data_IF_160243321247
#
_entry.id   IF_160243321247
#
_cell.length_a   1.000
_cell.length_b   1.000
_cell.length_c   1.000
_cell.angle_alpha   90.00
_cell.angle_beta   90.00
_cell.angle_gamma   90.00
#
_symmetry.space_group_name_H-M   'P 1'
#
loop_
_entity.id
_entity.type
_entity.pdbx_description
1 polymer ?
#
# COMPACT_ATOMS: atom_id res chain seq x y z
N UNK A 1 14.70 -7.72 2.84
CA UNK A 1 14.23 -8.01 2.00
C UNK A 1 12.82 -6.99 1.63
N UNK A 2 11.92 -7.88 2.07
CA UNK A 2 10.84 -6.97 1.34
C UNK A 2 10.20 -5.58 1.52
N UNK A 3 10.70 -5.18 2.96
CA UNK A 3 10.66 -3.65 2.98
C UNK A 3 11.53 -2.67 2.12
N UNK A 4 12.76 -3.35 2.01
CA UNK A 4 13.50 -2.63 0.92
C UNK A 4 12.99 -2.66 -0.33
N UNK A 5 12.77 -3.63 -1.00
CA UNK A 5 11.97 -3.67 -2.06
C UNK A 5 10.85 -2.58 -1.80
N UNK A 6 9.55 -2.52 -1.12
CA UNK A 6 8.75 -1.73 -1.39
C UNK A 6 9.55 -0.06 -1.23
N UNK A 7 10.38 -0.52 -0.38
CA UNK A 7 10.58 1.25 -0.50
C UNK A 7 11.37 1.59 -1.79
N UNK A 8 11.76 0.11 -2.44
CA UNK A 8 12.13 0.99 -4.07
C UNK A 8 11.35 1.45 -5.15
N UNK A 9 10.21 0.72 -4.61
CA UNK A 9 9.16 0.88 -5.66
C UNK A 9 8.03 1.77 -5.00
N UNK A 10 8.18 1.89 -4.12
CA UNK A 10 7.42 3.48 -3.52
C UNK A 10 7.93 4.42 -3.89
N UNK A 11 9.46 4.51 -3.95
CA UNK A 11 10.21 5.85 -4.47
C UNK A 11 10.35 6.04 -6.09
N UNK A 12 10.19 4.88 -6.81
CA UNK A 12 10.14 4.62 -8.04
C UNK A 12 9.28 5.32 -8.72
N UNK A 13 8.08 5.28 -8.24
CA UNK A 13 6.54 5.28 -8.54
C UNK A 13 6.53 6.75 -8.15
N UNK A 14 6.81 7.77 -6.70
CA UNK A 14 6.78 8.97 -6.80
C UNK A 14 7.36 9.62 -7.51
N UNK A 15 8.37 9.30 -7.86
CA UNK A 15 9.53 9.89 -8.98
C UNK A 15 9.13 9.95 -9.96
N UNK A 16 8.09 8.82 -10.69
CA UNK A 16 7.11 9.08 -11.98
C UNK A 16 5.72 10.30 -11.42
N UNK A 17 5.46 9.89 -10.29
CA UNK A 17 4.59 11.41 -10.18
C UNK A 17 5.05 12.51 -9.95
N UNK A 18 6.41 12.81 -9.41
CA UNK A 18 6.51 13.76 -9.00
C UNK A 18 6.98 14.92 -10.90
N UNK A 19 7.39 13.76 -11.76
CA UNK A 19 7.82 13.73 -13.35
C UNK A 19 6.64 14.30 -13.92
N UNK A 20 5.62 13.88 -13.79
CA UNK A 20 4.25 14.08 -14.56
C UNK A 20 3.88 15.34 -13.83
N UNK A 21 4.04 15.89 -12.69
CA UNK A 21 3.75 17.77 -12.23
C UNK A 21 4.51 18.41 -12.43
N UNK A 22 3.79 18.69 -13.33
CA UNK A 22 4.87 20.40 -13.77
C UNK A 22 4.04 21.55 -13.81
N UNK A 23 5.69 22.35 -13.22
CA UNK A 23 5.83 23.58 -12.53
C UNK A 23 5.47 22.55 -10.78
N UNK A 24 5.74 23.60 -9.80
CA UNK A 24 5.70 23.71 -8.50
C UNK A 24 7.24 22.76 -7.80
N UNK A 25 8.25 23.11 -8.36
CA UNK A 25 9.21 22.74 -8.42
C UNK A 25 10.50 22.78 -6.92
N UNK A 26 9.81 23.79 -6.03
CA UNK A 26 9.90 23.37 -4.61
C UNK A 26 9.29 22.47 -3.60
N UNK A 27 7.88 22.44 -4.13
CA UNK A 27 7.33 21.57 -3.56
C UNK A 27 7.40 19.94 -4.44
N UNK A 28 8.10 19.42 -5.44
CA UNK A 28 8.56 18.85 -5.73
C UNK A 28 9.77 17.88 -4.92
N UNK A 29 10.43 19.47 -5.18
CA UNK A 29 12.39 18.61 -4.22
C UNK A 29 11.48 18.51 -2.57
N UNK A 30 10.70 19.42 -2.42
CA UNK A 30 10.71 19.08 -0.63
C UNK A 30 9.86 17.05 -0.29
N UNK A 31 9.10 17.23 -1.44
CA UNK A 31 8.15 16.26 -1.26
C UNK A 31 8.75 14.84 -1.48
N UNK A 32 10.37 15.07 -2.86
CA UNK A 32 11.55 14.15 -3.04
C UNK A 32 11.98 13.79 -1.54
N UNK A 33 12.86 14.78 -1.05
CA UNK A 33 13.90 14.72 -0.30
C UNK A 33 13.19 14.41 1.31
N UNK A 34 11.72 14.74 1.74
CA UNK A 34 11.58 14.17 2.48
C UNK A 34 11.01 12.64 2.61
N UNK A 35 9.89 12.46 1.59
CA UNK A 35 9.91 10.57 1.05
C UNK A 35 11.98 9.65 1.39
N UNK A 36 13.03 10.60 0.92
CA UNK A 36 13.85 10.19 0.87
C UNK A 36 14.40 9.87 2.23
N UNK A 37 14.25 10.91 2.70
CA UNK A 37 15.28 10.94 4.46
C UNK A 37 14.29 10.00 5.26
N UNK A 38 12.96 10.19 4.89
CA UNK A 38 12.00 9.30 5.70
C UNK A 38 12.29 8.07 5.59
N UNK A 39 12.04 7.39 4.32
CA UNK A 39 12.34 5.84 3.87
C UNK A 39 13.69 5.90 4.49
N UNK A 40 14.43 6.26 4.20
CA UNK A 40 16.05 5.87 5.07
C UNK A 40 16.10 5.91 6.23
N UNK A 41 16.04 6.67 7.07
CA UNK A 41 15.62 6.25 8.74
C UNK A 41 15.05 5.29 8.73
N UNK A 42 13.31 4.66 7.93
CA UNK A 42 12.76 3.35 8.46
C UNK A 42 13.91 2.17 8.16
N UNK A 43 14.41 2.57 7.03
CA UNK A 43 15.28 1.38 6.45
C UNK A 43 16.22 0.76 7.51
N UNK A 44 16.98 2.13 8.12
CA UNK A 44 17.85 1.86 9.10
C UNK A 44 17.35 1.65 10.40
N UNK A 45 16.13 1.94 11.01
CA UNK A 45 15.73 1.43 12.63
C UNK A 45 15.26 0.09 11.97
N UNK A 46 15.00 -0.47 11.09
CA UNK A 46 14.00 -1.42 10.80
C UNK A 46 15.63 -2.76 10.71
N UNK A 47 16.60 -2.34 9.77
CA UNK A 47 17.94 -3.23 9.70
C UNK A 47 18.60 -3.14 11.60
N UNK A 48 18.47 -2.20 12.45
CA UNK A 48 18.99 -2.30 13.93
C UNK A 48 18.25 -3.15 14.35
N UNK A 49 16.94 -2.88 14.39
CA UNK A 49 16.21 -3.65 15.12
C UNK A 49 16.12 -5.49 14.83
N UNK A 50 16.66 -5.34 13.43
CA UNK A 50 17.05 -6.64 12.84
C UNK A 50 17.84 -7.59 13.44
N UNK A 51 19.01 -6.65 13.42
CA UNK A 51 20.51 -6.87 13.80
C UNK A 51 20.11 -7.42 15.62
N UNK A 52 19.62 -6.85 16.23
CA UNK A 52 18.95 -7.17 18.07
C UNK A 52 17.88 -8.37 17.43
N UNK A 53 17.78 -8.92 17.00
CA UNK A 53 17.06 -9.61 16.57
C UNK A 53 15.36 -10.08 17.16
N UNK A 54 15.04 -8.63 17.11
CA UNK A 54 13.52 -8.25 17.48
C UNK A 54 12.72 -7.17 16.34
N UNK A 55 11.52 -7.84 16.71
CA UNK A 55 10.94 -6.81 15.73
C UNK A 55 10.80 -5.23 15.60
N UNK A 56 10.80 -4.91 14.46
CA UNK A 56 10.43 -3.20 14.40
C UNK A 56 9.31 -2.59 14.74
N UNK A 57 7.81 -3.42 13.97
CA UNK A 57 6.75 -3.32 13.81
C UNK A 57 5.61 -3.31 15.37
N UNK A 58 4.92 -2.56 16.08
CA UNK A 58 3.98 -3.47 16.91
C UNK A 58 5.15 -3.84 18.24
N UNK A 59 6.33 -3.33 18.25
CA UNK A 59 6.81 -3.52 19.56
C UNK A 59 7.15 -2.79 20.77
N UNK A 60 6.27 -2.89 21.62
CA UNK A 60 6.43 -2.55 22.83
C UNK A 60 7.19 -2.50 24.09
N UNK A 61 7.41 -3.66 24.00
CA UNK A 61 8.09 -5.21 24.93
C UNK A 61 9.01 -4.34 25.79
N UNK A 62 9.64 -3.09 25.56
CA UNK A 62 10.76 -2.20 26.07
C UNK A 62 10.60 -1.23 25.69
N UNK A 63 11.04 0.34 27.12
CA UNK A 63 11.14 1.34 26.70
C UNK A 63 11.78 1.96 25.23
N UNK A 64 12.46 1.21 24.59
CA UNK A 64 13.78 1.45 23.59
C UNK A 64 12.68 0.55 22.50
N UNK A 65 12.26 -0.14 22.74
CA UNK A 65 11.07 -0.84 21.57
C UNK A 65 10.34 -0.06 20.82
N UNK A 66 9.63 0.63 22.31
CA UNK A 66 8.38 1.66 22.01
C UNK A 66 8.77 2.81 21.42
N UNK A 67 9.99 3.32 22.26
CA UNK A 67 10.65 4.67 21.08
C UNK A 67 11.19 4.14 19.69
N UNK A 68 11.81 3.68 19.46
CA UNK A 68 12.07 2.88 18.06
C UNK A 68 10.99 2.96 17.05
N UNK A 69 9.55 2.15 17.68
CA UNK A 69 8.33 2.18 16.70
C UNK A 69 7.88 3.19 16.73
N UNK A 70 7.89 4.23 17.73
CA UNK A 70 7.46 5.93 17.76
C UNK A 70 8.27 6.55 16.60
N UNK A 71 9.77 6.53 16.57
CA UNK A 71 10.13 7.45 15.85
C UNK A 71 9.84 6.85 14.23
N UNK A 72 9.85 5.66 14.47
CA UNK A 72 9.11 4.66 13.20
C UNK A 72 8.03 5.40 12.35
N UNK A 73 6.99 4.98 13.20
CA UNK A 73 5.71 5.98 12.70
C UNK A 73 5.26 7.52 12.48
N UNK A 74 6.49 7.76 13.02
CA UNK A 74 6.48 9.58 13.11
C UNK A 74 6.82 9.68 11.67
N UNK A 75 7.89 9.22 11.29
CA UNK A 75 8.29 9.05 9.83
C UNK A 75 7.73 8.66 8.91
N UNK A 76 6.58 8.01 8.64
CA UNK A 76 5.63 7.20 7.92
C UNK A 76 4.63 8.62 8.14
N UNK A 77 4.20 8.78 9.41
CA UNK A 77 3.18 10.13 9.32
C UNK A 77 3.11 11.22 8.72
N UNK A 78 5.06 11.73 8.62
CA UNK A 78 5.57 12.75 7.84
C UNK A 78 5.20 12.49 6.21
N UNK A 79 5.90 11.11 5.68
CA UNK A 79 5.74 11.02 4.64
C UNK A 79 4.40 10.46 3.89
N UNK A 80 3.07 10.12 4.32
CA UNK A 80 2.13 10.42 4.56
C UNK A 80 1.72 11.76 4.44
N UNK A 81 1.70 12.80 4.78
CA UNK A 81 1.28 14.19 4.87
C UNK A 81 1.92 14.49 3.52
N UNK A 82 3.21 14.20 3.17
CA UNK A 82 3.86 14.65 1.97
C UNK A 82 2.86 14.07 0.59
N UNK A 83 2.54 12.61 1.25
CA UNK A 83 1.67 12.45 -0.33
C UNK A 83 0.58 12.81 -0.14
N UNK A 84 -0.50 13.02 0.99
CA UNK A 84 -1.79 13.89 0.54
C UNK A 84 -1.65 15.38 0.34
N UNK A 85 -0.08 16.09 0.55
CA UNK A 85 0.16 17.34 -0.35
C UNK A 85 -0.10 17.37 -1.37
N UNK A 86 0.98 15.92 -1.98
CA UNK A 86 1.17 15.65 -3.77
C UNK A 86 -0.95 15.68 -4.17
N UNK A 87 -1.12 14.71 -3.66
CA UNK A 87 -3.04 14.62 -3.78
C UNK A 87 -3.16 15.59 -4.17
N UNK A 88 -3.22 16.60 -3.53
CA UNK A 88 -4.23 17.74 -2.95
C UNK A 88 -3.10 19.10 -4.52
N UNK A 89 -1.72 18.74 -4.70
CA UNK A 89 -1.10 19.40 -5.72
C UNK A 89 -1.81 18.60 -7.46
N UNK A 90 -2.26 17.39 -7.57
CA UNK A 90 -2.34 16.29 -8.65
C UNK A 90 -3.92 16.88 -9.06
N UNK A 91 -4.68 17.39 -7.92
CA UNK A 91 -6.49 17.95 -8.19
C UNK A 91 -6.07 19.81 -8.61
N UNK A 92 -5.18 20.35 -8.29
CA UNK A 92 -5.12 21.43 -8.53
C UNK A 92 -4.15 22.00 -9.64
N UNK A 93 -3.15 21.12 -10.29
CA UNK A 93 -2.44 21.24 -11.74
C UNK A 93 -2.57 20.89 -12.32
N UNK A 94 -2.91 21.45 -13.60
CA UNK A 94 -3.01 21.09 -14.62
C UNK A 94 -1.79 19.93 -15.86
N UNK A 95 -2.49 18.60 -15.44
CA UNK A 95 -1.64 17.79 -15.74
C UNK A 95 -1.65 17.36 -17.65
N UNK A 96 -0.09 17.58 -18.06
CA UNK A 96 -0.41 17.39 -19.24
C UNK A 96 -0.24 15.87 -19.93
N UNK A 97 -1.28 15.05 -19.69
CA UNK A 97 -1.75 13.62 -19.87
C UNK A 97 -2.89 13.13 -20.46
N UNK A 98 -3.17 11.95 -20.61
CA UNK A 98 -4.17 11.85 -21.26
C UNK A 98 -5.48 11.62 -20.21
N UNK A 99 -6.63 12.26 -20.37
CA UNK A 99 -7.18 12.36 -19.66
C UNK A 99 -7.57 11.07 -18.52
N UNK A 100 -7.51 10.03 -19.09
CA UNK A 100 -7.78 8.49 -18.36
C UNK A 100 -6.83 8.26 -17.48
N UNK A 101 -5.92 8.57 -17.90
CA UNK A 101 -4.64 8.31 -16.94
C UNK A 101 -3.97 9.04 -16.10
N UNK A 102 -4.48 10.65 -16.19
CA UNK A 102 -4.75 11.82 -15.00
C UNK A 102 -5.97 11.27 -13.88
N UNK A 103 -6.68 10.73 -14.27
CA UNK A 103 -7.97 10.24 -13.28
C UNK A 103 -7.54 8.99 -12.73
N UNK A 104 -6.79 8.15 -13.31
CA UNK A 104 -6.39 6.88 -12.50
C UNK A 104 -4.93 7.62 -11.37
N UNK A 105 -4.01 8.48 -11.85
CA UNK A 105 -3.43 8.83 -10.66
C UNK A 105 -4.16 9.55 -9.71
N UNK A 106 -4.98 10.19 -9.59
CA UNK A 106 -5.55 11.25 -8.66
C UNK A 106 -6.45 10.10 -8.16
N UNK A 107 -7.19 9.20 -8.65
CA UNK A 107 -7.92 8.09 -7.66
C UNK A 107 -6.54 6.63 -6.90
N UNK A 108 -5.84 7.05 -7.89
CA UNK A 108 -4.88 6.06 -7.24
C UNK A 108 -4.12 6.60 -5.63
N UNK A 109 -3.72 7.97 -6.05
CA UNK A 109 -3.29 8.64 -4.89
C UNK A 109 -4.28 8.26 -3.83
N UNK A 110 -5.82 9.11 -4.01
CA UNK A 110 -6.97 8.98 -3.02
C UNK A 110 -6.72 7.89 -2.18
N UNK A 111 -6.58 6.61 -2.78
CA UNK A 111 -7.23 5.17 -2.53
C UNK A 111 -5.71 4.93 -1.10
N UNK A 112 -4.10 5.61 -1.77
CA UNK A 112 -3.20 5.26 -1.42
C UNK A 112 -3.28 6.13 -0.01
N UNK A 113 -3.69 6.80 0.47
CA UNK A 113 -4.15 8.05 1.14
C UNK A 113 -4.71 6.76 2.60
N UNK A 114 -6.05 6.77 1.94
CA UNK A 114 -6.59 5.96 2.54
C UNK A 114 -6.16 4.61 3.32
N UNK A 115 -5.35 3.86 2.64
CA UNK A 115 -4.19 3.13 2.77
C UNK A 115 -3.62 3.18 3.47
N UNK A 116 -2.91 4.49 3.85
CA UNK A 116 -2.17 4.71 4.93
C UNK A 116 -2.95 4.83 6.09
N UNK A 117 -3.92 5.78 5.99
CA UNK A 117 -4.55 5.67 7.23
C UNK A 117 -5.27 4.54 7.96
N UNK A 118 -5.36 3.54 7.42
CA UNK A 118 -5.64 2.23 7.96
C UNK A 118 -4.40 1.26 8.36
N UNK A 119 -3.29 1.73 7.89
CA UNK A 119 -1.36 1.46 8.31
C UNK A 119 -1.61 2.48 9.86
N UNK A 120 -1.78 3.54 9.75
CA UNK A 120 -2.13 4.28 11.07
C UNK A 120 -3.17 3.56 12.47
N UNK A 121 -4.52 2.81 11.43
CA UNK A 121 -5.32 2.32 12.58
C UNK A 121 -4.07 0.66 13.48
N UNK A 122 -3.88 -0.03 12.37
CA UNK A 122 -3.10 -0.71 12.55
C UNK A 122 -1.93 -0.52 14.05
N UNK A 123 -1.35 0.79 13.74
CA UNK A 123 -0.52 0.74 14.64
C UNK A 123 -1.24 1.58 15.94
N UNK A 124 -2.28 1.40 16.02
CA UNK A 124 -2.56 2.31 17.46
C UNK A 124 -3.47 0.78 18.03
N UNK A 125 -3.50 -0.29 17.03
CA UNK A 125 -4.09 -1.61 17.69
C UNK A 125 -2.78 -2.69 18.12
N UNK A 126 -1.59 -1.69 17.79
CA UNK A 126 -0.09 -2.46 18.25
C UNK A 126 -0.11 -3.84 17.39
N UNK A 127 -0.63 -4.34 16.30
CA UNK A 127 -0.97 -5.33 15.73
C UNK A 127 -1.60 -5.17 14.37
N UNK A 128 -1.57 -6.19 13.78
CA UNK A 128 -2.39 -6.53 12.21
C UNK A 128 -3.28 -7.59 12.47
N UNK A 129 -3.04 -8.51 13.05
CA UNK A 129 -4.08 -9.88 13.35
C UNK A 129 -4.95 -9.35 14.33
N UNK A 130 -6.51 -10.05 13.79
CA UNK A 130 -7.34 -9.52 14.25
C UNK A 130 -8.33 -10.65 14.75
N UNK A 131 -9.05 -11.41 16.41
CA UNK A 131 -9.19 -12.51 16.36
C UNK A 131 -8.20 -13.21 17.13
N UNK A 132 -6.71 -12.90 17.05
CA UNK A 132 -5.64 -13.21 17.90
C UNK A 132 -4.49 -12.46 18.04
N UNK A 133 -3.90 -12.88 18.88
CA UNK A 133 -2.21 -12.20 18.82
C UNK A 133 -1.57 -12.06 17.23
N UNK A 134 -0.40 -11.73 16.82
CA UNK A 134 0.71 -11.72 15.91
C UNK A 134 1.34 -12.65 16.11
N UNK A 135 1.57 -13.22 14.84
CA UNK A 135 3.09 -14.05 14.72
C UNK A 135 2.53 -15.72 14.41
N UNK A 136 1.02 -15.64 14.30
CA UNK A 136 0.73 -16.86 13.98
C UNK A 136 0.73 -17.05 12.95
N UNK A 137 0.78 -19.06 12.44
CA UNK A 137 0.77 -19.64 11.08
C UNK A 137 0.18 -18.76 9.67
N UNK A 138 1.01 -18.11 8.71
CA UNK A 138 1.09 -17.41 7.32
C UNK A 138 0.99 -17.87 6.10
N UNK A 139 0.66 -17.17 5.46
CA UNK A 139 1.01 -17.78 3.51
C UNK A 139 2.40 -17.74 3.36
N UNK A 140 3.14 -18.87 2.96
CA UNK A 140 4.62 -18.61 2.39
C UNK A 140 4.62 -16.95 1.78
N UNK A 141 6.08 -16.38 2.03
CA UNK A 141 6.69 -14.90 1.60
C UNK A 141 5.89 -13.72 1.98
N UNK A 142 4.18 -13.80 2.52
CA UNK A 142 3.73 -12.78 2.94
C UNK A 142 3.26 -12.73 4.44
N UNK A 143 3.36 -14.06 4.92
CA UNK A 143 2.78 -14.05 6.10
C UNK A 143 1.41 -13.82 6.40
N UNK A 144 0.68 -13.47 5.51
CA UNK A 144 -0.30 -13.17 5.94
C UNK A 144 -1.30 -14.67 7.12
N UNK A 145 -2.01 -13.99 7.61
CA UNK A 145 -2.90 -15.08 8.19
C UNK A 145 -3.62 -16.06 7.80
N UNK A 146 -3.76 -17.12 7.92
CA UNK A 146 -4.62 -18.33 7.13
C UNK A 146 -5.54 -18.92 8.28
N UNK A 147 -5.78 -18.50 9.81
CA UNK A 147 -6.40 -18.82 10.54
C UNK A 147 -7.30 -17.61 11.22
N UNK A 148 -6.90 -16.28 10.34
CA UNK A 148 -7.39 -15.45 11.53
C UNK A 148 -7.72 -13.77 10.50
N UNK A 149 -8.36 -13.04 10.80
CA UNK A 149 -8.29 -11.90 9.99
C UNK A 149 -6.71 -11.10 10.17
N UNK A 150 -6.15 -10.82 8.84
CA UNK A 150 -5.14 -10.31 8.87
C UNK A 150 -5.41 -8.59 7.80
N UNK A 151 -4.78 -7.37 8.46
CA UNK A 151 -5.48 -6.27 8.16
C UNK A 151 -4.27 -5.93 7.19
N UNK A 152 -2.95 -6.45 7.18
CA UNK A 152 -2.11 -6.22 6.21
C UNK A 152 -2.54 -6.77 4.87
N UNK A 153 -3.34 -7.43 4.63
CA UNK A 153 -4.00 -7.83 3.23
C UNK A 153 -5.01 -6.87 2.93
N UNK A 154 -5.27 -5.70 3.08
CA UNK A 154 -6.26 -4.87 3.03
C UNK A 154 -5.65 -3.54 2.66
N UNK A 155 -4.62 -3.33 3.76
CA UNK A 155 -3.12 -2.24 3.87
C UNK A 155 -2.86 -2.86 2.45
N UNK A 156 -1.95 -3.72 2.06
CA UNK A 156 -1.55 -4.08 0.79
C UNK A 156 -2.30 -3.05 -0.34
N UNK A 157 -3.64 -3.84 -0.83
CA UNK A 157 -4.13 -3.47 -1.79
C UNK A 157 -4.21 -1.62 -1.95
N UNK A 158 -5.05 -1.14 -0.25
CA UNK A 158 -4.39 0.10 -0.21
C UNK A 158 -3.10 0.95 -1.00
N UNK A 159 -2.19 1.11 -0.43
CA UNK A 159 -0.64 0.82 -0.37
C UNK A 159 -0.32 0.54 -2.31
N UNK A 160 -0.83 -0.17 -2.76
CA UNK A 160 -0.43 -0.76 -4.17
C UNK A 160 -1.41 0.34 -5.07
N UNK A 161 -2.82 0.83 -4.69
CA UNK A 161 -3.77 1.55 -5.52
C UNK A 161 -3.17 2.52 -6.62
N UNK A 162 -1.65 3.55 -5.87
CA UNK A 162 -1.13 4.64 -6.79
C UNK A 162 -0.42 4.04 -7.94
N UNK A 163 0.13 2.64 -7.87
CA UNK A 163 0.61 2.13 -8.67
C UNK A 163 -0.31 1.64 -9.79
N UNK A 164 -1.30 0.87 -9.27
CA UNK A 164 -2.06 -0.15 -10.01
C UNK A 164 -2.80 0.27 -10.98
N UNK A 165 -3.34 1.51 -10.22
CA UNK A 165 -4.64 2.27 -10.89
C UNK A 165 -4.26 2.82 -11.99
N UNK A 166 -3.27 3.82 -11.98
CA UNK A 166 -2.35 4.21 -13.04
C UNK A 166 -1.97 3.35 -14.28
N UNK A 167 -1.64 2.32 -13.82
CA UNK A 167 -1.45 0.81 -15.32
C UNK A 167 -2.00 0.71 -15.74
N UNK A 168 -3.58 0.30 -14.61
CA UNK A 168 -4.91 -0.35 -15.94
C UNK A 168 -5.06 0.88 -16.43
N UNK A 169 -5.16 2.11 -16.58
CA UNK A 169 -5.09 3.72 -17.48
C UNK A 169 -4.58 3.29 -18.48
N UNK A 170 -3.19 3.19 -18.20
CA UNK A 170 -2.19 2.86 -19.72
C UNK A 170 -2.46 1.42 -20.15
N UNK A 171 -2.90 0.93 -19.89
CA UNK A 171 -3.65 -0.45 -20.31
C UNK A 171 -4.86 -0.70 -20.97
N UNK A 172 -5.96 0.68 -20.49
CA UNK A 172 -6.87 0.99 -21.74
C UNK A 172 -6.36 1.84 -22.85
N UNK A 173 -5.31 2.41 -22.20
CA UNK A 173 -5.03 3.59 -23.41
C UNK A 173 -4.66 2.54 -24.42
N UNK A 174 -3.89 1.47 -23.75
CA UNK A 174 -3.07 1.09 -25.30
C UNK A 174 -3.88 -0.24 -26.13
N UNK A 175 -4.83 -0.87 -25.02
CA UNK A 175 -6.19 -1.35 -25.76
C UNK A 175 -7.20 -0.62 -26.21
N UNK A 176 -7.45 0.31 -26.00
CA UNK A 176 -8.81 1.35 -27.04
C UNK A 176 -8.90 1.45 -28.34
N UNK A 177 -7.56 1.07 -29.05
CA UNK A 177 -7.78 0.96 -30.83
C UNK A 177 -8.00 -0.59 -30.99
N UNK A 178 -7.33 -1.45 -30.46
CA UNK A 178 -6.71 -3.01 -30.80
C UNK A 178 -8.75 -3.78 -30.39
N UNK A 179 -8.79 -2.93 -29.43
CA UNK A 179 -10.18 -3.41 -28.98
C UNK A 179 -11.52 -3.19 -28.85
N UNK A 180 -11.51 -1.86 -29.82
CA UNK A 180 -13.03 -1.01 -29.82
C UNK A 180 -12.82 -0.12 -28.71
N UNK A 181 -12.27 -0.51 -27.45
CA UNK A 181 -12.85 0.50 -25.99
C UNK A 181 -13.61 1.69 -25.87
N UNK A 182 -14.67 1.53 -25.04
CA UNK A 182 -15.85 2.84 -25.69
C UNK A 182 -14.99 4.19 -25.13
N UNK A 183 -14.49 3.94 -23.66
CA UNK A 183 -13.77 5.47 -22.82
C UNK A 183 -12.96 4.93 -22.12
N UNK A 184 -11.77 5.08 -22.24
CA UNK A 184 -10.31 4.43 -21.70
C UNK A 184 -10.53 5.48 -20.03
N UNK A 185 -10.78 6.51 -19.99
CA UNK A 185 -11.81 7.03 -18.98
C UNK A 185 -12.48 6.94 -17.81
N UNK A 186 -13.51 6.24 -18.84
CA UNK A 186 -14.83 6.00 -17.81
C UNK A 186 -14.29 4.06 -17.37
N UNK A 187 -13.93 3.43 -17.98
CA UNK A 187 -13.15 2.01 -17.65
C UNK A 187 -11.93 2.17 -16.16
N UNK A 188 -10.95 3.35 -16.62
CA UNK A 188 -10.07 3.85 -15.39
C UNK A 188 -10.70 3.78 -13.82
N UNK A 189 -12.27 4.82 -14.11
CA UNK A 189 -12.66 5.24 -12.91
C UNK A 189 -13.44 4.07 -12.52
N UNK A 190 -14.17 3.30 -13.16
CA UNK A 190 -14.98 2.13 -12.68
C UNK A 190 -13.59 1.28 -12.48
N UNK A 191 -13.07 1.14 -12.44
CA UNK A 191 -11.53 -0.15 -12.34
C UNK A 191 -11.40 0.74 -10.85
N UNK A 192 -11.11 1.82 -10.72
CA UNK A 192 -10.66 2.52 -9.13
C UNK A 192 -11.59 2.16 -8.64
N UNK A 193 -13.10 2.19 -8.67
CA UNK A 193 -14.02 2.05 -8.13
C UNK A 193 -13.86 0.48 -7.84
N UNK A 194 -13.78 -0.43 -8.62
CA UNK A 194 -13.78 -1.57 -8.07
C UNK A 194 -13.02 -2.00 -6.89
N UNK A 195 -11.45 -1.76 -7.57
CA UNK A 195 -10.40 -1.62 -6.56
C UNK A 195 -10.49 -1.24 -4.97
N UNK A 196 -11.03 0.12 -5.12
CA UNK A 196 -11.84 0.64 -3.67
C UNK A 196 -12.46 -0.20 -3.15
N UNK A 197 -13.87 -0.82 -3.93
CA UNK A 197 -14.60 -1.70 -3.40
C UNK A 197 -14.07 -2.82 -2.58
N UNK A 198 -13.04 -3.58 -3.13
CA UNK A 198 -11.74 -4.25 -3.14
C UNK A 198 -11.25 -4.65 -2.06
N UNK A 199 -10.64 -3.42 -1.60
CA UNK A 199 -9.81 -2.70 -0.72
C UNK A 199 -10.56 -2.52 0.96
N UNK A 200 -11.87 -2.03 0.49
CA UNK A 200 -12.96 -1.76 1.93
C UNK A 200 -13.31 -3.43 2.07
N UNK A 201 -13.81 -4.02 1.01
CA UNK A 201 -14.10 -5.86 1.28
C UNK A 201 -13.26 -6.51 1.95
N UNK A 202 -12.10 -6.38 1.86
CA UNK A 202 -10.81 -6.92 2.40
C UNK A 202 -10.39 -6.37 3.76
N UNK A 203 -10.79 -4.96 4.15
CA UNK A 203 -10.65 -4.38 5.25
C UNK A 203 -11.53 -5.33 6.25
N UNK A 204 -12.74 -5.29 5.87
CA UNK A 204 -14.13 -5.62 6.55
C UNK A 204 -14.16 -7.55 7.02
N UNK A 205 -13.58 -8.11 5.67
CA UNK A 205 -13.41 -9.65 5.70
C UNK A 205 -12.63 -9.63 7.12
N UNK A 206 -10.93 -8.97 7.22
CA UNK A 206 -9.94 -8.92 7.99
C UNK A 206 -10.99 -8.76 9.47
N UNK A 207 -11.41 -7.34 9.79
CA UNK A 207 -12.10 -7.00 10.71
C UNK A 207 -13.17 -8.26 11.46
N UNK A 208 -13.60 -8.91 10.45
CA UNK A 208 -14.29 -9.93 10.93
C UNK A 208 -13.39 -11.16 11.42
N UNK A 209 -12.26 -11.17 11.70
CA UNK A 209 -11.74 -12.18 12.04
C UNK A 209 -11.78 -13.31 10.55
N UNK A 210 -11.56 -13.06 9.52
CA UNK A 210 -11.83 -14.31 8.22
C UNK A 210 -10.27 -14.11 7.86
N UNK A 211 -9.72 -14.89 7.78
CA UNK A 211 -8.31 -15.25 7.17
C UNK A 211 -8.97 -15.11 5.48
N UNK A 212 -7.95 -14.37 4.52
CA UNK A 212 -7.97 -14.40 2.87
C UNK A 212 -8.28 -15.84 2.30
N UNK A 213 -7.23 -16.20 2.89
CA UNK A 213 -7.10 -17.69 2.28
C UNK A 213 -7.19 -19.05 3.68
N UNK A 214 -7.89 -19.57 3.98
CA UNK A 214 -8.24 -20.49 5.25
C UNK A 214 -7.43 -21.39 4.75
N UNK A 215 -6.44 -22.32 5.92
CA UNK A 215 -5.74 -23.51 6.43
C UNK A 215 -6.84 -24.81 5.59
N UNK A 216 -7.78 -24.73 6.14
CA UNK A 216 -9.07 -25.49 5.09
C UNK A 216 -8.87 -25.92 3.55
N UNK A 217 -8.70 -24.53 2.98
CA UNK A 217 -8.90 -24.56 1.61
C UNK A 217 -7.62 -24.88 1.27
N UNK A 218 -6.57 -24.50 2.01
CA UNK A 218 -5.45 -25.35 1.56
C UNK A 218 -5.04 -26.64 0.92
N UNK A 219 -5.48 -26.83 2.37
CA UNK A 219 -5.78 -28.53 2.57
C UNK A 219 -6.54 -29.71 1.40
N UNK A 220 -7.44 -29.08 0.99
CA UNK A 220 -9.19 -29.49 0.09
C UNK A 220 -7.68 -29.41 -1.08
N UNK A 221 -7.69 -28.35 -1.75
CA UNK A 221 -6.39 -28.02 -2.89
C UNK A 221 -5.06 -29.07 -3.58
N UNK A 222 -4.71 -29.79 -1.95
CA UNK A 222 -3.69 -30.59 -1.83
C UNK A 222 -4.17 -31.89 -2.26
N UNK A 223 -5.69 -32.40 -1.99
CA UNK A 223 -5.86 -33.53 -2.07
C UNK A 223 -6.53 -33.76 -3.40
N UNK A 224 -7.23 -32.99 -4.12
CA UNK A 224 -7.38 -33.34 -5.49
C UNK A 224 -6.73 -33.02 -6.63
N UNK A 225 -5.10 -32.54 -6.11
CA UNK A 225 -4.26 -32.69 -6.97
C UNK A 225 -3.31 -34.02 -6.63
N UNK A 226 -3.29 -34.90 -5.46
CA UNK A 226 -2.95 -36.03 -5.61
C UNK A 226 -3.73 -37.09 -5.96
N UNK A 227 -5.06 -37.00 -6.43
CA UNK A 227 -5.98 -38.15 -6.53
C UNK A 227 -6.79 -37.61 -7.71
N UNK A 228 -6.29 -36.99 -8.93
CA UNK A 228 -7.03 -36.61 -10.24
C UNK A 228 -5.91 -36.54 -10.97
#
# INVERSE_FOLDING_TARGET
MKFASSIVVYLATLAVYLQCLRGHETSKSVIAWTAILTMLGEIVLIIMQTVRGTPSHFNNTSAFNSTVFTIMGSLIVINTLMIIWLTILYFQADLDLPTALAWGMRLGLVVFVIGSVEGGYMATQIGHTVGASDGGRGLPFVNWSVTNGDLRVAHFFGLHAFQIIPLAALLFLYLRDKLALPSPTLLTIAFAIVYFGAFNLLFVQAFLGKPLISETSLVAGKYERNHG
#
